data_IF_350113067899
#
_entry.id   IF_350113067899
#
_cell.length_a   1.000
_cell.length_b   1.000
_cell.length_c   1.000
_cell.angle_alpha   90.00
_cell.angle_beta   90.00
_cell.angle_gamma   90.00
#
_symmetry.space_group_name_H-M   'P 1'
#
loop_
_entity.id
_entity.type
_entity.pdbx_description
1 polymer ?
#
# COMPACT_ATOMS: atom_id res chain seq x y z
N UNK A 1 -0.16 -38.66 43.81
CA UNK A 1 -1.02 -37.51 44.56
C UNK A 1 -0.09 -36.34 45.30
N UNK A 2 -0.50 -35.34 44.76
CA UNK A 2 -2.01 -34.91 44.85
C UNK A 2 -1.93 -33.60 43.94
N UNK A 3 -3.31 -33.51 43.36
CA UNK A 3 -3.43 -32.99 42.09
C UNK A 3 -3.98 -31.43 42.38
N UNK A 4 -3.13 -30.46 41.39
CA UNK A 4 -3.09 -28.93 41.12
C UNK A 4 -4.40 -29.01 40.92
N UNK A 5 -5.06 -28.26 41.34
CA UNK A 5 -6.46 -27.72 41.25
C UNK A 5 -6.32 -26.62 40.24
N UNK A 6 -6.90 -26.88 38.76
CA UNK A 6 -7.33 -25.75 38.00
C UNK A 6 -8.61 -25.30 38.31
N UNK A 7 -7.84 -23.68 39.06
CA UNK A 7 -8.84 -22.83 38.96
C UNK A 7 -9.82 -22.24 37.72
N UNK A 8 -11.18 -22.13 37.71
CA UNK A 8 -12.04 -22.10 36.77
C UNK A 8 -11.85 -20.24 36.84
N UNK A 9 -11.21 -19.74 35.18
CA UNK A 9 -11.20 -18.74 34.92
C UNK A 9 -12.65 -18.09 34.65
N UNK A 10 -13.40 -17.57 35.66
CA UNK A 10 -14.41 -16.68 35.54
C UNK A 10 -14.45 -15.84 33.80
N UNK A 11 -15.62 -16.55 33.27
CA UNK A 11 -15.85 -16.19 31.94
C UNK A 11 -17.01 -14.53 32.44
N UNK A 12 -16.04 -13.88 32.12
CA UNK A 12 -16.63 -12.31 32.47
C UNK A 12 -17.78 -11.99 31.02
N UNK A 13 -18.65 -12.45 31.41
CA UNK A 13 -19.55 -11.99 30.44
C UNK A 13 -19.99 -10.78 30.46
N UNK A 14 -18.90 -9.81 29.11
CA UNK A 14 -19.28 -9.24 28.51
C UNK A 14 -20.38 -8.98 27.28
N UNK A 15 -21.16 -8.85 27.39
CA UNK A 15 -22.71 -8.54 27.20
C UNK A 15 -22.55 -7.19 26.09
N UNK A 16 -21.61 -7.36 24.94
CA UNK A 16 -22.27 -6.34 24.49
C UNK A 16 -23.42 -6.68 23.24
N UNK A 17 -24.66 -6.33 24.04
CA UNK A 17 -25.67 -5.34 23.62
C UNK A 17 -25.50 -4.52 22.99
N UNK A 18 -25.87 -5.29 21.67
CA UNK A 18 -25.65 -4.60 20.43
C UNK A 18 -27.30 -3.85 20.25
N UNK A 19 -27.37 -2.46 20.19
CA UNK A 19 -29.09 -2.42 19.99
C UNK A 19 -29.72 -2.63 19.37
N UNK A 20 -30.49 -3.30 19.14
CA UNK A 20 -31.45 -4.00 18.16
C UNK A 20 -32.52 -2.82 17.97
N UNK A 21 -31.97 -2.46 16.87
CA UNK A 21 -32.85 -1.23 16.05
C UNK A 21 -34.37 -1.56 15.85
N UNK A 22 -35.10 -1.40 16.25
CA UNK A 22 -36.66 -1.41 16.11
C UNK A 22 -36.48 -2.03 14.61
N UNK A 23 -37.33 -2.84 14.27
CA UNK A 23 -37.54 -3.28 13.10
C UNK A 23 -38.66 -2.51 12.47
N UNK A 24 -38.96 -1.40 12.05
CA UNK A 24 -40.20 -0.80 11.52
C UNK A 24 -40.05 -1.08 10.35
N UNK A 25 -40.44 -2.48 10.05
CA UNK A 25 -41.13 -2.84 8.73
C UNK A 25 -42.47 -2.37 7.99
N UNK A 26 -41.89 -0.85 7.82
CA UNK A 26 -43.31 -0.11 6.72
C UNK A 26 -43.53 -0.64 6.26
N UNK A 27 -44.65 -1.78 5.60
CA UNK A 27 -44.92 -2.16 4.24
C UNK A 27 -45.40 -1.31 3.52
N UNK A 28 -44.52 -0.67 2.73
CA UNK A 28 -45.51 0.18 1.78
C UNK A 28 -45.13 -0.11 0.53
N UNK A 29 -46.65 0.08 -0.06
CA UNK A 29 -47.05 -1.11 -1.27
C UNK A 29 -45.92 -1.32 -2.53
N UNK A 30 -46.09 -2.69 -2.53
CA UNK A 30 -45.73 -3.38 -3.94
C UNK A 30 -43.66 -3.58 -3.76
N UNK A 31 -43.48 -4.60 -4.05
CA UNK A 31 -42.11 -4.95 -3.95
C UNK A 31 -41.72 -4.53 -5.40
N UNK A 32 -41.22 -3.37 -5.52
CA UNK A 32 -40.98 -2.73 -6.53
C UNK A 32 -39.49 -2.80 -6.29
N UNK A 33 -38.99 -3.62 -6.68
CA UNK A 33 -37.30 -3.58 -6.51
C UNK A 33 -36.76 -1.89 -7.40
N UNK A 34 -36.89 -1.77 -6.86
CA UNK A 34 -35.90 0.05 -7.59
C UNK A 34 -34.71 -0.08 -7.99
N UNK A 35 -34.04 -1.08 -7.81
CA UNK A 35 -33.17 -1.56 -8.25
C UNK A 35 -32.62 -1.96 -9.84
N UNK A 36 -34.10 -2.80 -9.93
CA UNK A 36 -34.67 -3.37 -11.21
C UNK A 36 -34.84 -2.43 -12.11
N UNK A 37 -35.44 -1.87 -12.34
CA UNK A 37 -36.15 -0.56 -13.11
C UNK A 37 -34.65 0.08 -13.22
N UNK A 38 -33.80 0.95 -11.84
CA UNK A 38 -32.70 1.61 -12.08
C UNK A 38 -31.81 1.19 -12.91
N UNK A 39 -31.55 0.00 -12.95
CA UNK A 39 -30.55 -1.38 -13.85
C UNK A 39 -31.15 -1.46 -15.16
N UNK A 40 -32.32 -1.65 -15.29
CA UNK A 40 -32.86 -1.22 -16.82
C UNK A 40 -32.50 0.46 -17.10
N UNK A 41 -32.52 1.29 -16.92
CA UNK A 41 -32.60 2.51 -16.98
C UNK A 41 -30.90 2.83 -17.47
N UNK A 42 -29.83 2.54 -16.17
CA UNK A 42 -28.28 2.60 -16.63
C UNK A 42 -27.67 1.51 -17.27
N UNK A 43 -28.45 0.36 -17.94
CA UNK A 43 -27.98 -0.81 -18.45
C UNK A 43 -26.68 -0.46 -19.62
N UNK A 44 -26.88 0.55 -20.38
CA UNK A 44 -26.26 0.86 -21.69
C UNK A 44 -25.15 1.69 -20.99
N UNK A 45 -25.06 2.78 -20.04
CA UNK A 45 -24.28 3.38 -19.43
C UNK A 45 -23.15 2.58 -18.08
N UNK A 46 -24.09 1.64 -17.49
CA UNK A 46 -22.97 0.36 -17.43
C UNK A 46 -21.89 0.15 -17.75
N UNK A 47 -22.36 -0.94 -19.21
CA UNK A 47 -21.90 -1.53 -20.06
C UNK A 47 -20.35 -0.64 -20.68
N UNK A 48 -20.75 0.51 -20.67
CA UNK A 48 -19.49 1.85 -21.26
C UNK A 48 -18.21 1.57 -20.06
N UNK A 49 -18.50 0.71 -19.10
CA UNK A 49 -17.11 0.58 -17.92
C UNK A 49 -17.21 1.56 -17.03
N UNK A 50 -16.50 1.84 -16.01
CA UNK A 50 -16.36 2.31 -14.77
C UNK A 50 -15.92 4.10 -15.06
N UNK A 51 -14.97 3.95 -15.92
CA UNK A 51 -14.10 5.30 -16.17
C UNK A 51 -14.44 6.58 -16.84
N UNK A 52 -15.17 5.99 -17.77
CA UNK A 52 -16.21 6.82 -18.67
C UNK A 52 -15.61 6.08 -20.15
N UNK A 53 -15.92 6.93 -21.10
CA UNK A 53 -15.19 5.76 -22.47
C UNK A 53 -14.70 6.51 -23.14
N UNK A 54 -13.85 6.55 -24.37
CA UNK A 54 -13.18 7.11 -25.05
C UNK A 54 -14.25 7.22 -26.38
N UNK A 55 -14.33 8.59 -26.80
CA UNK A 55 -15.00 9.76 -27.85
C UNK A 55 -14.43 10.57 -28.90
N UNK A 56 -14.03 10.37 -29.59
CA UNK A 56 -13.82 11.44 -30.39
C UNK A 56 -12.40 12.22 -29.56
N UNK A 57 -11.51 10.85 -29.17
CA UNK A 57 -10.00 11.71 -29.25
C UNK A 57 -9.69 12.04 -27.73
N UNK A 58 -11.32 12.17 -26.72
CA UNK A 58 -11.26 12.62 -25.76
C UNK A 58 -12.29 11.49 -24.43
N UNK A 59 -11.73 11.47 -23.42
CA UNK A 59 -12.21 10.86 -22.44
C UNK A 59 -13.90 11.26 -21.77
N UNK A 60 -14.63 10.93 -22.36
CA UNK A 60 -16.28 11.70 -21.85
C UNK A 60 -16.72 10.81 -20.65
N UNK A 61 -17.07 11.55 -19.82
CA UNK A 61 -17.50 10.59 -18.28
C UNK A 61 -18.99 10.21 -18.44
N UNK A 62 -19.15 9.43 -17.76
CA UNK A 62 -20.47 8.42 -17.79
C UNK A 62 -21.78 9.61 -17.50
N UNK A 63 -22.92 9.04 -18.27
CA UNK A 63 -24.24 9.90 -17.45
C UNK A 63 -24.77 9.20 -16.20
N UNK A 64 -24.02 8.40 -15.41
CA UNK A 64 -24.19 8.24 -13.68
C UNK A 64 -22.88 8.25 -12.88
N UNK A 65 -23.54 9.02 -11.89
CA UNK A 65 -22.42 8.84 -10.95
C UNK A 65 -21.51 8.31 -10.58
N UNK A 66 -20.88 8.30 -10.04
CA UNK A 66 -19.76 6.79 -9.19
C UNK A 66 -20.59 6.38 -7.75
N UNK A 67 -21.17 7.54 -6.80
CA UNK A 67 -21.86 7.44 -5.87
C UNK A 67 -23.26 7.28 -6.25
N UNK A 68 -23.95 7.04 -7.64
CA UNK A 68 -25.14 6.53 -7.74
C UNK A 68 -24.50 5.10 -8.62
N UNK A 69 -23.88 5.39 -9.23
CA UNK A 69 -23.56 3.31 -9.53
C UNK A 69 -23.22 2.62 -7.83
N UNK A 70 -22.93 2.72 -7.38
CA UNK A 70 -22.18 2.37 -5.74
C UNK A 70 -23.41 1.91 -4.87
N UNK A 71 -24.67 3.00 -5.06
CA UNK A 71 -25.88 2.86 -4.24
C UNK A 71 -26.52 1.71 -5.05
N UNK A 72 -26.34 1.29 -6.50
CA UNK A 72 -27.31 0.54 -7.26
C UNK A 72 -26.22 -0.80 -6.88
N UNK A 73 -25.17 -0.94 -6.97
CA UNK A 73 -24.17 -2.25 -6.54
C UNK A 73 -24.57 -2.43 -5.21
N UNK A 74 -24.56 -1.69 -4.19
CA UNK A 74 -25.05 -2.17 -3.21
C UNK A 74 -26.59 -2.88 -2.99
N UNK A 75 -27.32 -2.25 -3.59
CA UNK A 75 -28.80 -2.74 -3.83
C UNK A 75 -28.98 -3.73 -4.35
N UNK A 76 -27.95 -4.21 -5.55
CA UNK A 76 -27.83 -5.64 -6.20
C UNK A 76 -27.50 -6.71 -5.29
N UNK A 77 -26.15 -6.59 -4.87
CA UNK A 77 -25.48 -7.29 -3.69
C UNK A 77 -26.41 -8.04 -2.57
N UNK A 78 -26.85 -7.00 -2.03
CA UNK A 78 -27.82 -7.29 -1.12
C UNK A 78 -29.06 -8.09 -1.42
N UNK A 79 -29.95 -7.72 -2.30
CA UNK A 79 -30.23 -8.87 -3.17
C UNK A 79 -30.00 -9.89 -3.67
N UNK A 80 -28.46 -10.26 -3.06
CA UNK A 80 -27.58 -11.93 -3.64
C UNK A 80 -28.02 -11.86 -5.24
N UNK A 81 -28.03 -10.88 -5.79
CA UNK A 81 -27.69 -10.97 -7.39
C UNK A 81 -26.18 -10.55 -7.75
N UNK A 82 -25.83 -11.10 -9.04
CA UNK A 82 -24.34 -10.83 -9.47
C UNK A 82 -24.40 -9.37 -10.16
N UNK A 83 -23.25 -8.44 -9.92
CA UNK A 83 -22.26 -7.64 -10.38
C UNK A 83 -21.64 -7.63 -11.51
N UNK A 84 -22.12 -8.02 -12.88
CA UNK A 84 -21.13 -8.39 -13.96
C UNK A 84 -20.49 -7.11 -14.78
N UNK A 85 -20.50 -5.77 -14.16
CA UNK A 85 -20.42 -4.72 -14.77
C UNK A 85 -19.08 -4.04 -14.72
N UNK A 86 -18.42 -4.36 -13.25
CA UNK A 86 -17.44 -3.63 -13.11
C UNK A 86 -15.99 -4.87 -12.61
N UNK A 87 -14.81 -4.95 -13.70
CA UNK A 87 -13.74 -6.06 -13.17
C UNK A 87 -13.03 -5.93 -12.20
N UNK A 88 -12.86 -7.30 -11.44
CA UNK A 88 -12.18 -7.39 -10.27
C UNK A 88 -11.07 -6.54 -10.06
N UNK A 89 -10.97 -5.86 -9.06
CA UNK A 89 -9.61 -5.11 -8.25
C UNK A 89 -8.29 -5.86 -8.87
N UNK A 90 -7.63 -5.32 -9.52
CA UNK A 90 -6.37 -5.67 -9.58
C UNK A 90 -5.42 -5.85 -7.89
N UNK A 91 -4.33 -6.73 -8.20
CA UNK A 91 -3.42 -7.17 -7.13
C UNK A 91 -2.58 -5.24 -6.85
N UNK A 92 -2.34 -5.64 -5.40
CA UNK A 92 -1.57 -4.54 -5.32
C UNK A 92 -0.09 -4.54 -5.07
N UNK A 93 0.76 -3.57 -5.68
CA UNK A 93 2.13 -3.23 -5.91
C UNK A 93 2.96 -3.87 -4.70
N UNK A 94 3.11 -4.95 -3.93
CA UNK A 94 3.67 -4.90 -2.75
C UNK A 94 5.46 -4.54 -2.67
N UNK A 95 6.38 -3.77 -3.09
CA UNK A 95 7.83 -3.37 -3.22
C UNK A 95 7.56 -2.28 -2.08
N UNK A 96 9.05 -2.68 -1.38
CA UNK A 96 9.84 -1.66 -0.02
C UNK A 96 10.73 -1.37 -0.98
N UNK A 97 10.70 0.05 -1.02
CA UNK A 97 12.02 1.32 -1.31
C UNK A 97 13.26 0.73 -0.80
N UNK A 98 13.31 0.18 0.48
CA UNK A 98 14.49 0.71 1.07
C UNK A 98 14.89 1.86 1.55
N UNK A 99 15.58 2.55 2.80
CA UNK A 99 16.47 3.83 2.58
C UNK A 99 17.24 3.82 2.06
N UNK A 100 17.95 4.70 1.03
CA UNK A 100 19.05 5.36 0.43
C UNK A 100 20.17 4.40 0.98
N UNK A 101 19.92 5.27 2.72
CA UNK A 101 21.95 5.16 3.26
C UNK A 101 21.99 3.67 3.39
N UNK A 102 20.96 2.60 3.98
CA UNK A 102 20.77 1.73 3.97
C UNK A 102 21.28 0.42 3.01
N UNK A 103 20.88 1.06 1.52
CA UNK A 103 21.35 0.48 0.30
C UNK A 103 22.97 0.60 0.43
N UNK A 104 23.68 1.91 0.81
CA UNK A 104 24.99 2.26 0.97
C UNK A 104 25.83 1.70 1.99
N UNK A 105 25.02 1.72 2.67
CA UNK A 105 25.75 1.14 4.01
C UNK A 105 26.82 -0.38 3.66
N UNK A 106 26.58 -1.24 3.20
CA UNK A 106 27.45 -2.81 2.79
C UNK A 106 28.31 -1.85 2.03
N UNK A 107 28.56 -1.01 0.60
CA UNK A 107 29.16 -0.78 -0.20
C UNK A 107 30.08 0.41 0.22
N UNK A 108 30.09 1.03 1.61
CA UNK A 108 31.19 2.33 2.52
C UNK A 108 31.58 0.95 3.33
N UNK A 109 31.22 -0.20 3.46
CA UNK A 109 31.67 -0.80 4.70
C UNK A 109 32.93 -0.98 4.10
N UNK A 110 32.49 -1.86 2.59
CA UNK A 110 33.74 -2.42 1.87
C UNK A 110 35.02 -1.59 1.07
N UNK A 111 34.69 -0.51 0.85
CA UNK A 111 35.35 0.79 0.53
C UNK A 111 36.08 0.62 1.50
N UNK A 112 35.45 0.93 2.93
CA UNK A 112 36.85 1.50 4.31
C UNK A 112 37.62 -0.32 4.22
N UNK A 113 37.17 -1.07 4.54
CA UNK A 113 38.09 -2.23 4.02
C UNK A 113 39.34 -2.37 3.61
N UNK A 114 39.04 -1.75 2.06
CA UNK A 114 39.95 -1.87 0.73
C UNK A 114 41.15 -0.77 1.08
N UNK A 115 40.26 0.73 1.44
CA UNK A 115 41.06 1.52 2.07
C UNK A 115 42.46 1.51 2.98
N UNK A 116 41.72 0.82 4.18
CA UNK A 116 42.40 0.44 5.18
C UNK A 116 43.54 -0.66 4.89
N UNK A 117 43.46 -1.41 4.04
CA UNK A 117 44.65 -2.32 3.18
C UNK A 117 45.71 -1.65 2.66
N UNK A 118 45.27 -0.55 1.81
CA UNK A 118 46.38 0.45 1.28
C UNK A 118 47.21 1.03 2.28
N UNK A 119 45.94 1.91 3.71
CA UNK A 119 47.00 2.66 4.06
C UNK A 119 48.34 2.48 4.31
N UNK A 120 48.55 1.08 4.74
CA UNK A 120 50.15 1.13 5.35
C UNK A 120 51.39 2.08 3.89
N UNK A 121 51.17 1.61 2.82
CA UNK A 121 51.67 2.13 1.71
C UNK A 121 51.75 3.76 1.63
N UNK A 122 50.27 3.91 1.63
CA UNK A 122 49.61 5.27 1.69
C UNK A 122 50.36 6.45 2.46
N UNK A 123 50.72 6.09 4.07
CA UNK A 123 51.98 6.32 4.76
C UNK A 123 53.19 6.52 4.80
N UNK A 124 53.81 4.89 3.87
CA UNK A 124 55.12 5.10 3.93
C UNK A 124 54.96 6.26 2.34
N UNK A 125 54.70 6.29 1.81
CA UNK A 125 54.47 7.24 0.11
C UNK A 125 54.67 8.75 1.03
N UNK A 126 53.94 9.04 1.98
CA UNK A 126 53.57 10.33 2.50
C UNK A 126 54.49 10.70 3.07
N UNK A 127 55.15 10.18 4.00
CA UNK A 127 56.70 9.77 4.79
C UNK A 127 58.07 10.26 3.68
N UNK A 128 57.83 9.34 2.98
CA UNK A 128 58.59 9.84 1.28
C UNK A 128 58.70 10.97 0.92
N UNK A 129 57.62 11.18 0.15
CA UNK A 129 57.12 12.71 -0.10
C UNK A 129 57.51 13.65 1.10
N UNK A 130 57.21 13.87 1.69
CA UNK A 130 58.05 14.33 2.93
C UNK A 130 59.58 14.80 3.07
N UNK A 131 59.91 13.75 3.69
CA UNK A 131 61.53 13.77 3.40
C UNK A 131 62.00 13.95 2.37
N UNK A 132 62.07 13.75 0.92
CA UNK A 132 62.32 14.33 -0.18
C UNK A 132 62.27 15.61 -0.50
N UNK A 133 60.55 16.02 0.13
CA UNK A 133 60.72 17.84 -0.27
C UNK A 133 61.74 18.66 0.80
N UNK A 134 61.79 18.03 2.05
CA UNK A 134 62.69 18.53 3.38
C UNK A 134 64.46 17.88 2.68
N UNK A 135 65.14 17.69 2.56
CA UNK A 135 66.34 16.92 1.28
C UNK A 135 66.19 18.46 0.36
N UNK A 136 65.77 18.64 -0.32
CA UNK A 136 65.52 19.39 -1.68
C UNK A 136 65.63 20.51 -1.11
N UNK A 137 65.24 20.88 0.07
CA UNK A 137 65.00 22.16 1.00
C UNK A 137 66.55 22.36 1.86
N UNK A 138 66.77 21.31 1.77
CA UNK A 138 68.19 21.76 2.40
C UNK A 138 69.04 21.88 1.26
N UNK A 139 69.46 21.22 0.08
CA UNK A 139 70.50 21.62 -0.74
C UNK A 139 69.89 22.44 -1.59
N UNK A 140 69.19 23.44 -1.22
CA UNK A 140 69.12 24.81 -1.90
C UNK A 140 69.31 25.84 -0.89
N UNK A 141 70.00 25.42 0.26
CA UNK A 141 70.48 26.26 0.76
C UNK A 141 71.77 26.32 0.75
N UNK A 142 72.35 25.45 0.92
CA UNK A 142 73.65 24.93 -0.01
C UNK A 142 74.24 25.59 -1.08
#
# INVERSE_FOLDING_TARGET
>A
MEGIETTPIVESGNAFRTPQAPLAVKAIGGYQYPWREKLAKYKDELAKGVWGYWKLAALTPLGISARRRARLRKEVLLAGEDWPYDPPRGEMRNKRKGHKCDRIVAEKRANTAEFMKKMPEMLLDYKKRRWEKKMKAEDAKD
#
